data_IF_607075485950
#
_entry.id   IF_607075485950
#
_cell.length_a   1.000
_cell.length_b   1.000
_cell.length_c   1.000
_cell.angle_alpha   90.00
_cell.angle_beta   90.00
_cell.angle_gamma   90.00
#
_symmetry.space_group_name_H-M   'P 1'
#
loop_
_entity.id
_entity.type
_entity.pdbx_description
1 polymer ?
#
# COMPACT_ATOMS: atom_id res chain seq x y z
N UNK A 1 -17.85 -30.03 0.11
CA UNK A 1 -19.24 -29.02 -1.21
C UNK A 1 -18.19 -27.65 -0.75
N UNK A 2 -17.97 -27.28 -2.24
CA UNK A 2 -17.45 -25.65 -1.51
C UNK A 2 -18.46 -25.02 -1.78
N UNK A 3 -18.55 -24.03 -0.30
CA UNK A 3 -19.16 -23.45 -0.11
C UNK A 3 -19.26 -22.57 -0.76
N UNK A 4 -20.41 -21.91 -1.35
CA UNK A 4 -21.05 -20.74 -2.74
C UNK A 4 -20.37 -19.96 -2.05
N UNK A 5 -19.29 -19.48 -3.10
CA UNK A 5 -18.95 -18.00 -2.77
C UNK A 5 -20.60 -16.46 -2.69
N UNK A 6 -20.17 -16.03 -0.97
CA UNK A 6 -21.57 -14.98 -1.46
C UNK A 6 -20.18 -13.51 -1.04
N UNK A 7 -20.97 -12.84 -1.72
CA UNK A 7 -20.44 -11.47 -1.81
C UNK A 7 -21.87 -10.69 -1.96
N UNK A 8 -21.39 -9.72 -0.63
CA UNK A 8 -22.68 -8.48 -0.78
C UNK A 8 -22.22 -6.94 -1.07
N UNK A 9 -23.70 -6.97 -1.51
CA UNK A 9 -22.88 -5.60 -2.80
C UNK A 9 -24.12 -4.49 -1.57
N UNK A 10 -23.17 -3.19 -1.04
CA UNK A 10 -23.40 -2.54 0.42
C UNK A 10 -23.97 -0.57 -1.12
N UNK A 11 -24.79 0.32 -1.00
CA UNK A 11 -24.70 1.54 -1.53
C UNK A 11 -25.06 2.32 -0.49
N UNK A 12 -24.10 3.18 -0.45
CA UNK A 12 -24.66 4.19 0.91
C UNK A 12 -24.61 4.01 2.04
N UNK A 13 -24.25 2.93 2.57
CA UNK A 13 -23.87 1.99 3.84
C UNK A 13 -25.10 1.15 3.63
N UNK A 14 -26.31 0.92 3.05
CA UNK A 14 -26.88 0.01 2.85
C UNK A 14 -27.06 -1.27 2.00
N UNK A 15 -27.08 -2.09 2.95
CA UNK A 15 -27.00 -3.62 1.75
C UNK A 15 -28.19 -3.64 0.90
N UNK A 16 -27.37 -3.94 -0.22
CA UNK A 16 -28.99 -4.16 -1.70
C UNK A 16 -28.99 -5.18 -2.08
N UNK A 17 -28.00 -6.19 -1.69
CA UNK A 17 -28.33 -7.60 -1.50
C UNK A 17 -26.87 -8.56 -2.00
N UNK A 18 -26.96 -9.72 -2.70
CA UNK A 18 -26.38 -10.84 -2.77
C UNK A 18 -25.86 -10.93 -3.88
N UNK A 19 -24.45 -11.25 -4.56
CA UNK A 19 -24.27 -11.11 -6.58
C UNK A 19 -24.84 -12.60 -6.43
N UNK A 20 -25.54 -12.83 -7.56
CA UNK A 20 -25.76 -13.89 -8.02
C UNK A 20 -25.25 -14.33 -9.42
N UNK A 21 -24.67 -15.70 -9.09
CA UNK A 21 -23.98 -16.69 -10.47
C UNK A 21 -22.43 -16.07 -10.02
N UNK A 22 -21.98 -15.82 -9.00
CA UNK A 22 -20.18 -15.51 -9.31
C UNK A 22 -19.73 -16.63 -9.94
N UNK A 23 -18.70 -16.19 -10.62
CA UNK A 23 -17.77 -17.73 -11.69
C UNK A 23 -16.38 -17.59 -11.19
N UNK A 24 -15.83 -16.54 -11.13
CA UNK A 24 -14.75 -16.43 -10.32
C UNK A 24 -14.35 -15.21 -9.53
N UNK A 25 -13.58 -14.83 -8.57
CA UNK A 25 -13.49 -13.78 -7.67
C UNK A 25 -11.85 -13.84 -7.19
N UNK A 26 -11.10 -12.72 -7.89
CA UNK A 26 -9.40 -12.53 -7.42
C UNK A 26 -9.59 -11.67 -6.29
N UNK A 27 -9.48 -11.61 -4.95
CA UNK A 27 -9.56 -10.36 -4.32
C UNK A 27 -8.01 -10.50 -2.86
N UNK A 28 -7.41 -9.71 -3.43
CA UNK A 28 -6.00 -8.98 -3.53
C UNK A 28 -5.35 -8.17 -2.47
N UNK A 29 -5.69 -8.10 -1.37
CA UNK A 29 -5.49 -7.47 -0.09
C UNK A 29 -4.13 -7.09 -0.31
N UNK A 30 -3.33 -5.86 0.30
CA UNK A 30 -2.05 -5.23 0.48
C UNK A 30 -1.86 -4.70 1.54
N UNK A 31 -0.76 -4.97 2.91
CA UNK A 31 -0.33 -4.47 3.55
C UNK A 31 -0.13 -2.86 3.62
N UNK A 32 0.58 -1.78 2.67
CA UNK A 32 0.81 -1.12 2.72
C UNK A 32 -0.16 -0.22 1.68
N UNK A 33 -0.41 -1.09 0.77
CA UNK A 33 -1.17 -0.43 -0.09
C UNK A 33 -3.03 -0.50 -0.14
N UNK A 34 -3.07 -0.35 -1.10
CA UNK A 34 -4.53 0.16 -1.54
C UNK A 34 -5.05 -1.79 -1.57
N UNK A 35 -4.33 -2.49 -2.47
CA UNK A 35 -5.29 -4.00 -3.07
C UNK A 35 -6.11 -3.60 -4.12
N UNK A 36 -6.38 -4.67 -4.61
CA UNK A 36 -7.33 -4.56 -5.45
C UNK A 36 -7.93 -6.16 -5.67
N UNK A 37 -9.62 -6.10 -6.73
CA UNK A 37 -9.93 -7.08 -6.71
C UNK A 37 -10.88 -7.11 -8.37
N UNK A 38 -11.07 -8.30 -8.77
CA UNK A 38 -11.58 -8.40 -9.82
C UNK A 38 -12.84 -9.47 -9.96
N UNK A 39 -13.93 -9.11 -9.94
CA UNK A 39 -14.94 -10.25 -10.35
C UNK A 39 -15.60 -10.13 -11.35
N UNK A 40 -15.77 -11.67 -11.63
CA UNK A 40 -16.56 -12.08 -13.05
C UNK A 40 -18.22 -12.56 -12.20
N UNK A 41 -19.10 -12.01 -13.06
CA UNK A 41 -20.38 -13.13 -12.72
C UNK A 41 -21.12 -13.30 -13.86
N UNK A 42 -22.44 -13.48 -14.10
CA UNK A 42 -23.46 -13.48 -14.59
C UNK A 42 -23.91 -12.00 -14.89
N UNK A 43 -24.31 -11.69 -15.99
CA UNK A 43 -24.57 -10.41 -16.63
C UNK A 43 -26.29 -10.52 -16.16
N UNK A 44 -26.88 -10.71 -15.13
CA UNK A 44 -27.89 -10.83 -14.43
C UNK A 44 -28.71 -9.15 -14.29
N UNK A 45 -29.88 -9.02 -14.61
CA UNK A 45 -30.59 -8.13 -14.58
C UNK A 45 -30.36 -7.51 -12.79
N UNK A 46 -30.30 -8.45 -12.07
CA UNK A 46 -29.68 -7.46 -10.62
C UNK A 46 -28.64 -7.77 -10.46
N UNK A 47 -27.45 -8.26 -11.31
CA UNK A 47 -25.70 -8.14 -10.85
C UNK A 47 -25.93 -6.50 -11.53
N UNK A 48 -26.23 -6.34 -12.71
CA UNK A 48 -26.41 -4.92 -13.41
C UNK A 48 -26.48 -4.18 -12.74
N UNK A 49 -27.57 -4.09 -11.65
CA UNK A 49 -28.71 -3.30 -11.18
C UNK A 49 -27.77 -2.52 -10.11
N UNK A 50 -27.06 -3.92 -9.37
CA UNK A 50 -25.92 -3.62 -8.26
C UNK A 50 -24.91 -3.18 -8.12
N UNK A 51 -24.58 -3.77 -9.00
CA UNK A 51 -22.91 -3.44 -9.15
C UNK A 51 -22.56 -2.34 -9.76
N UNK A 52 -22.69 -1.08 -10.01
CA UNK A 52 -22.16 -0.19 -10.47
C UNK A 52 -20.84 0.70 -10.00
N UNK A 53 -20.86 1.91 -10.42
CA UNK A 53 -19.05 2.02 -9.81
C UNK A 53 -20.07 2.97 -8.54
N UNK A 54 -18.79 3.03 -7.24
CA UNK A 54 -19.03 3.30 -6.28
C UNK A 54 -19.50 2.38 -5.08
N UNK A 55 -20.33 1.13 -5.76
CA UNK A 55 -20.90 0.24 -5.05
C UNK A 55 -19.36 -0.49 -4.05
N UNK A 56 -19.93 -1.26 -2.74
CA UNK A 56 -19.18 -1.35 -2.29
C UNK A 56 -19.47 -2.84 -2.29
N UNK A 57 -18.29 -4.11 -2.26
CA UNK A 57 -18.51 -5.35 -2.82
C UNK A 57 -17.39 -5.85 -1.07
N UNK A 58 -18.63 -6.31 -0.78
CA UNK A 58 -17.85 -7.10 1.00
C UNK A 58 -17.96 -8.90 0.52
N UNK A 59 -16.93 -9.57 1.02
CA UNK A 59 -16.87 -10.92 1.28
C UNK A 59 -16.55 -11.17 2.35
N UNK A 60 -17.78 -11.64 3.22
CA UNK A 60 -17.54 -12.21 4.35
C UNK A 60 -16.39 -13.24 5.01
N UNK A 61 -15.79 -13.96 3.99
CA UNK A 61 -14.64 -15.04 4.17
C UNK A 61 -13.55 -14.01 5.00
N UNK A 62 -13.15 -12.79 4.24
CA UNK A 62 -12.62 -12.00 4.99
C UNK A 62 -12.99 -10.89 5.64
N UNK A 63 -13.50 -10.65 6.51
CA UNK A 63 -13.95 -9.75 7.75
C UNK A 63 -13.45 -8.43 8.06
N UNK A 64 -14.09 -7.69 7.79
CA UNK A 64 -13.19 -6.12 7.85
C UNK A 64 -12.68 -5.66 6.69
N UNK A 65 -12.57 -6.54 5.18
CA UNK A 65 -12.30 -6.18 3.97
C UNK A 65 -13.66 -6.22 2.94
N UNK A 66 -13.36 -4.51 2.59
CA UNK A 66 -14.65 -4.69 1.30
C UNK A 66 -13.48 -3.44 0.31
N UNK A 67 -14.79 -3.96 -0.98
CA UNK A 67 -14.12 -3.08 -2.19
C UNK A 67 -14.99 -1.89 -2.80
N UNK A 68 -14.69 -0.89 -3.33
CA UNK A 68 -15.00 -0.38 -4.24
C UNK A 68 -14.97 -0.56 -5.37
N UNK A 69 -15.99 -0.60 -6.07
CA UNK A 69 -16.05 -1.00 -7.22
C UNK A 69 -16.73 0.31 -8.30
N UNK A 70 -14.46 0.13 -9.30
CA UNK A 70 -14.29 1.38 -9.49
C UNK A 70 -14.38 1.26 -11.51
N UNK A 71 -14.59 -0.06 -11.79
CA UNK A 71 -15.01 -0.04 -13.41
C UNK A 71 -15.98 -1.64 -13.19
N UNK A 72 -16.90 -1.35 -14.75
CA UNK A 72 -17.03 -2.46 -15.14
C UNK A 72 -17.70 -2.81 -16.31
N UNK A 73 -17.52 -3.73 -17.18
CA UNK A 73 -17.08 -4.70 -18.25
C UNK A 73 -18.06 -5.59 -18.79
N UNK A 74 -19.23 -5.27 -19.63
CA UNK A 74 -20.66 -5.85 -19.94
C UNK A 74 -20.23 -6.65 -21.05
N UNK A 75 -19.60 -8.02 -20.92
CA UNK A 75 -19.44 -8.89 -22.21
C UNK A 75 -21.29 -9.21 -22.93
N UNK A 76 -21.79 -9.34 -23.94
CA UNK A 76 -22.78 -9.64 -24.20
C UNK A 76 -23.19 -11.18 -24.81
N UNK A 77 -22.12 -11.06 -25.01
CA UNK A 77 -22.07 -12.16 -26.40
C UNK A 77 -21.85 -13.43 -25.32
N UNK A 78 -20.84 -13.57 -24.07
CA UNK A 78 -20.66 -14.54 -23.31
C UNK A 78 -21.92 -14.26 -22.08
N UNK A 79 -22.74 -12.78 -21.71
CA UNK A 79 -23.37 -12.24 -20.90
C UNK A 79 -22.98 -12.56 -19.59
N UNK A 80 -21.63 -12.23 -19.83
CA UNK A 80 -20.49 -11.95 -18.11
C UNK A 80 -20.34 -10.32 -18.16
N UNK A 81 -20.48 -10.22 -16.81
CA UNK A 81 -19.94 -8.78 -16.65
C UNK A 81 -18.70 -9.38 -15.29
N UNK A 82 -17.86 -8.21 -15.94
CA UNK A 82 -16.18 -7.89 -15.14
C UNK A 82 -16.62 -6.97 -14.11
N UNK A 83 -16.58 -6.83 -13.38
CA UNK A 83 -16.44 -6.30 -12.13
C UNK A 83 -14.50 -6.20 -11.79
N UNK A 84 -14.39 -4.96 -11.77
CA UNK A 84 -12.90 -4.30 -10.83
C UNK A 84 -13.23 -3.21 -9.86
N UNK A 85 -12.15 -3.19 -8.66
CA UNK A 85 -12.78 -2.57 -7.76
C UNK A 85 -11.20 -2.57 -6.80
N UNK A 86 -11.64 -1.96 -6.16
CA UNK A 86 -9.63 -1.37 -5.12
C UNK A 86 -10.21 -1.25 -3.75
N UNK A 87 -10.04 -1.98 -2.54
CA UNK A 87 -10.12 -1.91 -1.23
C UNK A 87 -10.61 -0.57 -0.91
N UNK A 88 -11.95 -0.02 0.03
CA UNK A 88 -12.43 1.13 0.23
C UNK A 88 -11.21 2.04 1.10
N UNK A 89 -9.68 1.66 1.23
CA UNK A 89 -8.33 2.67 1.57
C UNK A 89 -8.37 3.81 0.19
N UNK A 90 -8.94 3.29 -1.04
CA UNK A 90 -9.38 4.08 -2.32
C UNK A 90 -9.78 5.37 -1.98
N UNK A 91 -10.87 5.44 -0.82
CA UNK A 91 -11.66 6.63 -0.95
C UNK A 91 -10.38 8.27 -0.51
N UNK A 92 -9.75 7.62 0.52
CA UNK A 92 -8.62 8.57 0.78
C UNK A 92 -8.00 8.94 -0.71
N UNK A 93 -8.01 8.57 -1.59
CA UNK A 93 -7.09 9.21 -3.12
C UNK A 93 -8.52 10.45 -3.82
N UNK A 94 -9.56 10.23 -2.91
CA UNK A 94 -10.45 11.71 -3.51
C UNK A 94 -10.37 13.07 -2.57
N UNK A 95 -8.98 13.45 -1.84
CA UNK A 95 -8.77 14.51 -1.10
C UNK A 95 -7.29 14.42 -1.26
N UNK A 96 -7.05 15.70 -1.10
CA UNK A 96 -5.78 16.21 -1.29
C UNK A 96 -5.61 16.89 -0.24
N UNK A 97 -4.26 16.39 0.38
CA UNK A 97 -3.12 17.15 1.73
C UNK A 97 -3.04 18.47 1.09
N UNK A 98 -3.66 19.65 2.05
CA UNK A 98 -3.28 20.95 1.46
C UNK A 98 -1.96 21.16 2.40
N UNK A 99 -1.17 22.07 1.40
CA UNK A 99 -0.16 22.72 2.02
C UNK A 99 0.93 21.87 1.74
N UNK A 100 1.96 22.39 2.91
CA UNK A 100 3.38 21.33 3.14
C UNK A 100 3.10 20.95 4.61
N UNK A 101 3.10 19.52 4.96
CA UNK A 101 3.45 19.12 6.29
C UNK A 101 4.62 18.53 6.21
N UNK A 102 5.42 18.20 7.65
CA UNK A 102 6.40 17.82 7.62
C UNK A 102 6.06 16.71 8.80
N UNK A 103 6.79 15.27 8.22
CA UNK A 103 6.08 14.19 9.04
C UNK A 103 7.58 13.73 9.96
N UNK A 104 7.41 13.43 11.15
CA UNK A 104 8.69 13.02 11.97
C UNK A 104 8.11 11.62 12.74
N UNK A 105 7.17 11.65 12.67
CA UNK A 105 6.71 9.80 13.22
C UNK A 105 5.34 9.63 12.00
N UNK A 106 5.68 8.55 11.31
CA UNK A 106 4.75 8.12 10.01
C UNK A 106 3.18 8.01 10.38
N UNK A 107 2.77 6.88 11.70
CA UNK A 107 1.79 6.39 12.12
C UNK A 107 1.11 8.22 12.79
N UNK A 108 1.46 8.61 14.14
CA UNK A 108 1.06 10.25 14.17
C UNK A 108 0.15 11.16 13.09
N UNK A 109 1.46 11.24 11.91
CA UNK A 109 1.58 12.05 11.42
C UNK A 109 0.52 11.97 10.06
N UNK A 110 -0.01 10.97 9.74
CA UNK A 110 -0.77 10.07 8.93
C UNK A 110 -2.27 10.44 9.75
N UNK A 111 -2.39 9.98 10.55
CA UNK A 111 -3.58 10.50 11.14
C UNK A 111 -3.92 11.55 11.19
N UNK A 112 -3.05 12.94 11.78
CA UNK A 112 -3.26 13.78 11.90
C UNK A 112 -3.18 14.91 10.50
N UNK A 113 -2.82 14.11 9.84
CA UNK A 113 -2.67 14.66 7.74
C UNK A 113 -4.47 14.24 7.36
N UNK A 114 -4.69 12.87 8.36
CA UNK A 114 -6.24 12.29 7.79
C UNK A 114 -7.24 13.71 8.56
N UNK A 115 -7.31 13.95 9.59
CA UNK A 115 -8.07 14.63 10.37
C UNK A 115 -7.97 15.96 10.18
N UNK A 116 -6.38 16.69 8.97
CA UNK A 116 -7.01 17.69 8.78
C UNK A 116 -7.58 18.05 6.91
N UNK A 117 -7.71 16.73 6.54
CA UNK A 117 -7.32 16.86 4.98
C UNK A 117 -8.95 15.70 4.45
N UNK A 118 -9.62 15.39 5.67
CA UNK A 118 -11.14 14.44 5.39
C UNK A 118 -12.39 15.43 4.66
N UNK A 119 -12.56 16.28 5.33
CA UNK A 119 -13.47 16.72 4.65
C UNK A 119 -15.10 15.88 4.59
N UNK A 120 -15.62 15.89 5.23
CA UNK A 120 -16.54 14.84 5.49
C UNK A 120 -16.65 13.87 4.35
N UNK A 121 -15.44 13.25 4.37
CA UNK A 121 -15.32 12.05 3.86
C UNK A 121 -15.65 11.17 4.52
N UNK A 122 -16.68 10.25 4.93
CA UNK A 122 -17.23 9.32 5.85
C UNK A 122 -16.44 7.97 6.00
N UNK A 123 -15.29 8.45 6.96
CA UNK A 123 -14.51 7.26 6.83
C UNK A 123 -14.11 7.37 8.73
N UNK A 124 -14.43 6.81 9.82
CA UNK A 124 -13.85 7.53 11.32
C UNK A 124 -12.53 6.83 11.14
N UNK A 125 -11.68 7.97 11.92
CA UNK A 125 -10.26 7.33 12.48
C UNK A 125 -10.56 7.13 13.79
N UNK A 126 -9.06 6.84 14.06
CA UNK A 126 -8.70 6.04 15.62
C UNK A 126 -8.35 7.31 15.97
N UNK A 127 -8.41 7.59 17.70
CA UNK A 127 -8.38 8.63 18.05
C UNK A 127 -6.72 8.58 18.60
N UNK A 128 -6.05 8.09 18.65
CA UNK A 128 -4.28 7.80 18.19
C UNK A 128 -3.80 6.21 17.37
N UNK A 129 -2.99 6.18 17.39
CA UNK A 129 -2.05 4.88 17.06
C UNK A 129 -1.87 4.36 17.72
N UNK A 130 -1.73 3.07 17.94
CA UNK A 130 -1.37 2.09 19.16
C UNK A 130 -0.15 1.99 19.25
N UNK A 131 0.99 2.14 18.31
CA UNK A 131 2.43 2.69 18.20
C UNK A 131 2.56 3.68 17.80
N UNK A 132 3.86 3.87 17.86
CA UNK A 132 4.73 5.08 17.13
C UNK A 132 5.61 4.77 16.22
N UNK A 133 6.01 5.49 15.03
CA UNK A 133 6.88 5.18 13.83
C UNK A 133 7.57 6.51 13.70
N UNK A 134 8.60 6.12 14.08
CA UNK A 134 9.46 7.67 14.37
C UNK A 134 10.59 7.24 12.86
N UNK A 135 10.10 8.36 11.99
CA UNK A 135 10.86 8.34 10.60
C UNK A 135 12.17 9.45 10.54
N UNK A 136 13.12 9.16 9.58
CA UNK A 136 13.54 10.65 9.06
C UNK A 136 12.22 11.71 8.46
N UNK A 137 12.50 13.10 8.52
CA UNK A 137 11.46 13.98 8.25
C UNK A 137 10.96 14.01 6.57
N UNK A 138 9.37 13.60 6.43
CA UNK A 138 9.22 13.19 5.44
C UNK A 138 8.19 14.86 5.05
N UNK A 139 8.27 15.51 3.79
CA UNK A 139 7.65 16.01 3.35
C UNK A 139 6.92 15.97 2.06
N UNK A 140 5.67 16.05 2.94
CA UNK A 140 4.05 15.84 1.87
C UNK A 140 3.85 17.16 1.50
N UNK A 141 3.54 17.79 0.38
CA UNK A 141 2.97 19.22 -0.46
C UNK A 141 2.33 18.60 -1.27
N UNK A 142 0.82 19.10 -1.74
CA UNK A 142 -0.27 19.02 -2.19
C UNK A 142 -0.31 17.72 -2.71
N UNK A 143 -0.48 16.49 -2.50
CA UNK A 143 -0.41 15.02 -2.72
C UNK A 143 -1.67 14.52 -2.05
N UNK A 144 -2.31 13.42 -3.09
CA UNK A 144 -3.45 12.49 -2.37
C UNK A 144 -3.23 12.61 -1.19
N UNK A 145 -4.51 12.55 -0.34
CA UNK A 145 -4.63 11.79 1.33
C UNK A 145 -4.17 10.08 0.67
N UNK A 146 -3.78 9.70 -0.04
CA UNK A 146 -3.71 7.81 -0.18
C UNK A 146 -2.62 8.09 -0.72
N UNK A 147 -1.81 8.85 -1.13
CA UNK A 147 -0.30 9.12 -1.60
C UNK A 147 0.27 9.32 -0.18
N UNK A 148 0.23 10.49 0.20
CA UNK A 148 0.74 10.53 1.26
C UNK A 148 0.88 9.37 2.70
N UNK A 149 -0.32 8.74 2.68
CA UNK A 149 -0.54 7.75 3.73
C UNK A 149 0.37 6.70 3.34
N UNK A 150 0.03 6.44 2.08
CA UNK A 150 0.95 5.21 1.76
C UNK A 150 2.66 5.25 1.74
N UNK A 151 2.75 6.35 1.31
CA UNK A 151 4.17 6.61 1.08
C UNK A 151 4.85 6.50 2.99
N UNK A 152 3.81 7.51 3.85
CA UNK A 152 3.73 7.34 5.39
C UNK A 152 4.29 5.68 6.42
N UNK A 153 3.18 4.86 5.38
CA UNK A 153 3.07 3.51 6.21
C UNK A 153 4.46 2.60 5.32
N UNK A 154 5.02 2.57 4.44
CA UNK A 154 6.43 2.65 4.14
C UNK A 154 6.95 2.67 4.71
N UNK A 155 7.30 4.07 5.01
CA UNK A 155 8.58 4.90 5.76
C UNK A 155 8.26 4.26 7.16
N UNK A 156 7.48 3.78 7.81
CA UNK A 156 6.75 3.49 8.83
C UNK A 156 6.73 2.17 9.27
N UNK A 157 7.02 1.10 8.06
CA UNK A 157 6.92 -0.08 8.16
C UNK A 157 5.73 -0.87 8.54
N UNK A 158 4.55 0.12 9.12
CA UNK A 158 3.34 -0.78 9.20
C UNK A 158 2.28 -0.47 7.82
N UNK A 159 0.90 -1.36 7.82
CA UNK A 159 -0.13 -1.57 7.31
C UNK A 159 -0.95 -0.41 7.21
N UNK A 160 -1.91 -0.29 6.29
CA UNK A 160 -3.24 0.35 6.00
C UNK A 160 -4.33 -0.49 5.98
N UNK A 161 -5.63 -0.77 6.64
CA UNK A 161 -6.59 -0.87 5.97
C UNK A 161 -8.37 0.38 6.81
N UNK A 162 -8.83 0.49 5.70
CA UNK A 162 -10.36 0.86 5.96
C UNK A 162 -11.07 -0.03 6.45
N UNK A 163 -11.53 -0.98 7.38
CA UNK A 163 -12.20 -2.05 7.97
C UNK A 163 -13.82 -1.42 7.96
N UNK A 164 -14.20 -3.04 7.13
CA UNK A 164 -15.65 -2.40 6.50
C UNK A 164 -16.54 -3.01 7.79
N UNK A 165 -17.88 -2.39 8.47
CA UNK A 165 -18.64 -3.25 9.25
C UNK A 165 -19.61 -3.45 8.17
N UNK A 166 -20.36 -4.87 8.04
CA UNK A 166 -21.31 -5.08 7.31
C UNK A 166 -22.76 -4.78 8.50
N UNK A 167 -22.91 -4.48 9.70
CA UNK A 167 -24.19 -4.31 9.88
C UNK A 167 -24.78 -2.68 9.58
N UNK A 168 -23.01 -1.82 9.76
CA UNK A 168 -23.90 -0.25 9.69
C UNK A 168 -23.35 0.32 8.34
N UNK A 169 -22.31 -0.38 7.44
CA UNK A 169 -22.01 0.06 6.69
C UNK A 169 -20.97 1.06 6.34
N UNK A 170 -20.71 1.24 8.07
CA UNK A 170 -19.67 1.98 8.24
C UNK A 170 -17.87 1.79 7.85
N UNK A 171 -17.52 2.54 7.52
CA UNK A 171 -15.50 2.21 7.32
C UNK A 171 -14.85 2.91 8.55
N UNK A 172 -13.94 2.22 8.71
CA UNK A 172 -13.05 3.17 10.15
C UNK A 172 -11.75 2.73 9.37
N UNK A 173 -10.79 3.68 9.67
CA UNK A 173 -9.43 3.20 9.22
C UNK A 173 -8.75 2.39 10.29
N UNK A 174 -7.70 1.56 10.06
CA UNK A 174 -6.73 0.97 10.94
C UNK A 174 -5.41 1.36 10.71
N UNK A 175 -4.54 1.33 11.40
CA UNK A 175 -3.23 1.34 11.07
C UNK A 175 -2.42 -0.16 11.79
N UNK A 176 -1.47 -1.39 10.86
CA UNK A 176 -1.59 -2.59 10.92
C UNK A 176 -0.21 -2.56 11.48
N UNK A 177 0.09 -3.24 12.66
CA UNK A 177 1.55 -3.68 12.98
C UNK A 177 1.60 -5.36 12.39
N UNK A 178 2.54 -5.75 11.20
CA UNK A 178 2.78 -7.22 11.45
C UNK A 178 3.57 -7.34 12.42
N UNK A 179 3.08 -9.18 12.75
CA UNK A 179 3.89 -9.60 13.76
C UNK A 179 5.59 -10.17 12.86
N UNK A 180 6.28 -10.36 14.28
CA UNK A 180 7.83 -10.74 13.64
C UNK A 180 7.39 -12.46 13.87
N UNK A 181 7.28 -13.20 13.64
CA UNK A 181 7.16 -14.65 13.32
C UNK A 181 8.74 -15.76 13.06
N UNK A 182 9.27 -14.69 12.22
CA UNK A 182 10.59 -15.61 12.22
C UNK A 182 12.03 -16.18 13.30
N UNK A 183 11.57 -15.71 14.40
CA UNK A 183 12.12 -16.52 15.70
C UNK A 183 11.90 -17.44 16.17
N UNK A 184 12.70 -18.35 16.02
CA UNK A 184 12.76 -20.15 16.24
C UNK A 184 11.95 -19.90 18.05
N UNK A 185 11.54 -20.92 18.34
CA UNK A 185 11.08 -20.70 20.22
C UNK A 185 10.66 -19.55 20.48
N UNK A 186 9.91 -18.82 20.01
CA UNK A 186 9.38 -18.04 20.12
C UNK A 186 7.80 -18.48 19.55
N UNK A 187 6.62 -17.64 20.73
CA UNK A 187 5.23 -18.70 20.72
C UNK A 187 4.64 -17.61 19.54
N UNK A 188 5.18 -17.09 18.61
CA UNK A 188 4.66 -16.37 17.42
C UNK A 188 5.42 -17.40 16.64
N UNK A 189 6.42 -18.20 16.37
CA UNK A 189 7.00 -18.84 15.18
C UNK A 189 6.11 -20.54 14.79
N UNK A 190 5.90 -20.41 13.32
CA UNK A 190 4.86 -20.89 13.29
C UNK A 190 5.60 -21.91 12.40
N UNK A 191 7.12 -21.82 11.89
CA UNK A 191 7.42 -22.51 10.95
C UNK A 191 7.96 -21.95 10.01
N UNK A 192 8.17 -22.61 8.30
CA UNK A 192 9.47 -22.15 7.03
C UNK A 192 7.82 -21.78 6.50
N UNK A 193 7.88 -20.50 5.47
CA UNK A 193 7.34 -21.14 4.22
C UNK A 193 8.51 -21.88 3.11
N UNK A 194 7.97 -23.11 2.81
CA UNK A 194 9.67 -24.01 1.92
C UNK A 194 8.90 -25.15 1.08
N UNK A 195 9.24 -25.16 -0.32
CA UNK A 195 8.97 -26.06 -1.22
C UNK A 195 9.38 -27.40 -0.86
N UNK A 196 10.28 -27.63 0.48
CA UNK A 196 10.40 -28.93 0.41
C UNK A 196 9.10 -29.41 2.01
N UNK A 197 8.40 -28.37 2.58
CA UNK A 197 7.48 -28.50 2.98
C UNK A 197 6.08 -28.61 2.27
N UNK A 198 6.34 -28.35 1.62
CA UNK A 198 5.01 -28.74 0.28
C UNK A 198 3.89 -27.70 1.08
N UNK A 199 4.13 -26.52 1.39
CA UNK A 199 3.55 -25.49 1.97
C UNK A 199 3.55 -24.33 0.90
N UNK A 200 4.28 -24.20 0.12
CA UNK A 200 4.58 -23.42 -0.53
C UNK A 200 5.14 -24.22 -2.10
N UNK A 201 4.56 -23.72 -2.79
CA UNK A 201 4.03 -23.89 -4.32
C UNK A 201 4.61 -23.09 -5.36
N UNK A 202 4.81 -23.47 -6.75
CA UNK A 202 5.14 -22.81 -7.85
C UNK A 202 5.55 -21.45 -7.74
N UNK A 203 6.78 -21.36 -6.70
CA UNK A 203 7.78 -19.69 -6.25
C UNK A 203 7.97 -19.25 -7.96
N UNK A 204 7.95 -17.79 -7.47
CA UNK A 204 8.40 -17.34 -8.49
C UNK A 204 9.41 -16.06 -7.91
N UNK A 205 10.37 -16.23 -7.92
CA UNK A 205 11.46 -15.24 -7.23
C UNK A 205 11.92 -14.01 -8.32
N UNK A 206 11.57 -12.66 -8.29
CA UNK A 206 11.77 -11.86 -8.96
C UNK A 206 12.78 -11.01 -8.36
N UNK A 207 13.67 -10.86 -9.09
CA UNK A 207 15.32 -9.11 -8.34
C UNK A 207 15.31 -8.38 -9.57
N UNK A 208 14.45 -7.36 -9.59
CA UNK A 208 14.55 -6.05 -10.46
C UNK A 208 15.19 -4.95 -9.95
N UNK A 209 16.33 -4.33 -10.93
CA UNK A 209 17.27 -3.08 -10.59
C UNK A 209 17.22 -2.50 -11.92
N UNK A 210 16.62 -2.73 -12.73
CA UNK A 210 16.69 -1.92 -14.14
C UNK A 210 16.65 -0.35 -13.44
N UNK A 211 15.70 0.02 -12.51
CA UNK A 211 15.92 1.38 -12.45
C UNK A 211 16.76 1.24 -10.99
N UNK A 212 17.31 0.62 -10.88
CA UNK A 212 18.44 1.09 -9.38
C UNK A 212 19.47 2.33 -9.19
N UNK A 213 19.69 3.31 -8.76
CA UNK A 213 20.22 4.18 -8.24
C UNK A 213 20.38 3.83 -6.77
N UNK A 214 21.86 4.40 -6.37
CA UNK A 214 22.48 4.73 -4.99
C UNK A 214 23.19 5.96 -5.00
N UNK A 215 22.77 6.56 -5.79
CA UNK A 215 22.64 8.22 -5.83
C UNK A 215 22.05 9.62 -6.34
N UNK A 216 21.76 9.87 -5.63
CA UNK A 216 20.66 11.10 -6.38
C UNK A 216 21.39 12.56 -6.72
N UNK A 217 21.50 12.86 -7.83
CA UNK A 217 21.80 14.14 -8.08
C UNK A 217 20.61 15.26 -8.16
N UNK A 218 20.66 16.15 -7.53
CA UNK A 218 19.25 16.90 -7.80
C UNK A 218 19.80 18.58 -7.30
N UNK A 219 18.67 19.25 -8.39
CA UNK A 219 18.43 20.40 -8.60
C UNK A 219 17.19 21.05 -8.15
N UNK A 220 17.45 21.75 -7.17
CA UNK A 220 16.41 22.41 -7.01
C UNK A 220 15.27 23.85 -7.80
N UNK A 221 14.68 24.75 -7.31
CA UNK A 221 14.38 25.84 -8.07
C UNK A 221 15.02 26.43 -8.87
N UNK A 222 14.83 26.90 -10.09
CA UNK A 222 15.27 27.86 -10.67
C UNK A 222 14.90 29.14 -10.44
N UNK A 223 16.23 30.31 -10.45
CA UNK A 223 15.56 31.50 -10.45
C UNK A 223 15.16 31.83 -11.76
N UNK A 224 14.28 32.68 -11.44
CA UNK A 224 13.92 33.73 -12.17
C UNK A 224 14.38 35.48 -12.46
N UNK A 225 14.36 36.18 -13.37
CA UNK A 225 14.59 37.40 -13.76
C UNK A 225 13.78 38.44 -12.31
N UNK A 226 15.13 38.76 -11.54
CA UNK A 226 14.46 39.49 -10.41
C UNK A 226 14.81 38.44 -8.62
N UNK A 227 15.20 37.44 -8.74
CA UNK A 227 15.44 36.57 -7.59
C UNK A 227 17.37 36.83 -7.15
N UNK A 228 17.05 36.63 -6.16
CA UNK A 228 18.16 37.11 -4.98
C UNK A 228 18.83 35.92 -4.61
N UNK A 229 18.05 34.26 -5.23
CA UNK A 229 18.48 32.97 -4.61
C UNK A 229 20.04 32.58 -5.81
N UNK A 230 20.38 31.67 -5.68
CA UNK A 230 20.97 31.17 -7.00
C UNK A 230 20.54 29.38 -6.80
N UNK A 231 20.16 28.74 -7.76
CA UNK A 231 20.41 27.55 -8.07
C UNK A 231 20.82 26.64 -7.01
N UNK A 232 20.27 25.82 -6.36
CA UNK A 232 20.86 25.08 -5.08
C UNK A 232 21.08 23.43 -5.78
N UNK A 233 22.08 22.75 -5.39
CA UNK A 233 22.12 21.71 -6.41
C UNK A 233 22.80 20.61 -4.93
N UNK A 234 22.41 19.66 -4.86
CA UNK A 234 22.89 18.44 -3.94
C UNK A 234 23.51 17.16 -4.57
N UNK A 235 23.82 16.54 -3.88
CA UNK A 235 24.04 14.71 -3.83
C UNK A 235 23.39 14.02 -2.55
N UNK A 236 23.10 13.06 -2.74
CA UNK A 236 22.70 11.95 -1.52
C UNK A 236 22.68 10.68 -2.34
N UNK A 237 21.93 9.94 -1.46
CA UNK A 237 22.82 8.34 -1.19
C UNK A 237 24.09 8.29 -0.70
N UNK A 238 24.34 7.16 -1.69
CA UNK A 238 25.66 6.48 -1.38
C UNK A 238 26.76 6.93 -1.94
N UNK A 239 27.12 8.73 -1.60
CA UNK A 239 27.82 9.70 -2.03
C UNK A 239 29.12 9.00 -2.17
N UNK A 240 29.47 7.46 -1.49
CA UNK A 240 31.10 7.51 -1.71
C UNK A 240 31.28 6.24 -2.97
N UNK A 241 30.39 5.35 -3.12
CA UNK A 241 30.57 4.66 -4.11
C UNK A 241 31.22 5.56 -5.29
N UNK A 242 32.06 4.41 -6.05
CA UNK A 242 33.02 4.65 -6.84
C UNK A 242 32.81 4.29 -8.14
N UNK A 243 33.42 4.13 -9.54
CA UNK A 243 33.51 3.40 -10.59
C UNK A 243 32.15 2.68 -10.94
N UNK A 244 32.06 1.64 -11.31
CA UNK A 244 30.72 0.47 -12.28
C UNK A 244 29.84 0.58 -10.79
N UNK A 245 30.28 0.50 -9.32
CA UNK A 245 29.72 0.59 -8.29
C UNK A 245 28.27 2.03 -7.76
N UNK A 246 28.43 2.88 -8.70
CA UNK A 246 27.96 4.36 -8.57
C UNK A 246 26.86 3.95 -9.77
N UNK A 247 25.63 4.57 -9.55
CA UNK A 247 24.66 4.14 -10.02
C UNK A 247 24.03 5.59 -9.74
N UNK A 248 24.02 6.94 -10.75
CA UNK A 248 23.38 8.29 -10.58
C UNK A 248 21.94 8.45 -11.27
N UNK A 249 20.81 8.85 -10.51
CA UNK A 249 19.83 9.24 -10.84
C UNK A 249 19.85 10.60 -10.90
N UNK A 250 19.02 11.67 -11.82
CA UNK A 250 18.48 12.99 -12.21
C UNK A 250 17.40 13.64 -11.39
N UNK A 251 17.23 14.19 -10.61
CA UNK A 251 16.28 14.66 -9.87
C UNK A 251 15.85 15.93 -10.21
N UNK A 252 14.85 16.52 -10.91
CA UNK A 252 14.45 17.74 -11.03
C UNK A 252 13.91 18.27 -9.45
N UNK A 253 14.24 19.23 -9.06
CA UNK A 253 13.60 19.31 -7.48
C UNK A 253 12.73 20.77 -7.68
N UNK A 254 12.97 21.39 -9.04
CA UNK A 254 12.32 22.62 -8.97
C UNK A 254 11.00 22.74 -9.16
N UNK A 255 10.11 21.77 -8.73
CA UNK A 255 8.84 22.06 -7.53
C UNK A 255 9.09 22.62 -5.94
N UNK A 256 10.08 22.39 -5.33
CA UNK A 256 10.52 22.62 -4.39
C UNK A 256 10.59 24.39 -4.26
N UNK A 257 9.90 24.81 -3.58
CA UNK A 257 10.13 26.16 -3.86
C UNK A 257 10.85 27.20 -2.90
N UNK A 258 11.09 27.76 -2.82
CA UNK A 258 11.53 28.70 -1.66
C UNK A 258 10.20 29.60 -1.08
N UNK A 259 9.53 29.35 -1.41
CA UNK A 259 7.94 29.85 -1.04
C UNK A 259 7.26 28.69 -0.52
N UNK A 260 6.85 28.41 0.59
CA UNK A 260 5.53 27.21 0.98
C UNK A 260 4.42 27.49 1.46
N UNK A 261 3.31 26.92 1.32
CA UNK A 261 2.17 26.94 1.37
C UNK A 261 1.82 26.38 2.69
N UNK A 262 1.42 26.67 4.40
CA UNK A 262 1.14 25.87 5.10
C UNK A 262 -0.44 25.70 5.45
N UNK A 263 -0.85 24.64 6.11
CA UNK A 263 -2.38 25.10 6.62
C UNK A 263 -2.68 25.37 7.87
N UNK A 264 -3.36 26.57 8.11
CA UNK A 264 -3.60 26.43 9.67
C UNK A 264 -4.68 25.54 10.20
N UNK A 265 -4.81 25.62 11.36
CA UNK A 265 -5.92 25.43 12.35
C UNK A 265 -7.15 25.37 11.65
N UNK A 266 -7.37 26.44 11.25
CA UNK A 266 -8.76 27.25 10.91
C UNK A 266 -9.09 26.27 9.34
N UNK A 267 -8.39 26.15 8.91
CA UNK A 267 -8.57 25.63 7.65
C UNK A 267 -8.73 26.76 6.58
N UNK A 268 -7.47 27.81 6.77
CA UNK A 268 -7.22 28.91 5.56
C UNK A 268 -5.84 28.25 5.16
N UNK A 269 -4.98 29.00 4.76
CA UNK A 269 -3.33 28.56 4.19
C UNK A 269 -2.61 30.36 4.94
N UNK A 270 -1.64 29.92 5.15
CA UNK A 270 -0.35 30.69 4.84
C UNK A 270 0.80 30.78 3.90
N UNK A 271 1.33 31.40 3.63
CA UNK A 271 2.62 31.28 2.54
C UNK A 271 3.55 31.94 3.49
N UNK A 272 4.85 31.09 3.40
CA UNK A 272 6.05 30.76 4.54
C UNK A 272 6.86 30.69 3.18
N UNK A 273 8.51 31.64 3.69
CA UNK A 273 9.90 31.62 3.00
C UNK A 273 10.40 30.66 3.85
N UNK A 274 11.40 29.92 2.94
CA UNK A 274 12.41 29.13 3.53
C UNK A 274 13.51 30.04 3.99
N UNK A 275 14.46 30.13 4.97
CA UNK A 275 15.84 30.34 5.44
C UNK A 275 16.72 29.39 4.00
N UNK A 276 17.76 29.43 4.04
CA UNK A 276 18.41 28.99 3.19
C UNK A 276 18.83 27.39 3.44
N UNK A 277 19.09 27.62 4.49
CA UNK A 277 19.28 26.00 4.83
C UNK A 277 18.24 25.39 5.47
N UNK A 278 17.10 26.05 5.84
CA UNK A 278 15.57 24.82 5.59
C UNK A 278 15.43 24.66 4.20
N UNK A 279 15.74 25.20 2.75
CA UNK A 279 15.43 25.06 1.46
C UNK A 279 16.33 24.05 0.85
N UNK A 280 17.67 23.66 1.56
CA UNK A 280 18.67 23.08 1.21
C UNK A 280 18.54 21.72 1.78
N UNK A 281 17.67 21.62 3.01
CA UNK A 281 17.16 20.40 3.61
C UNK A 281 16.46 20.20 3.18
N UNK A 282 15.05 20.91 2.50
CA UNK A 282 13.82 20.57 1.80
C UNK A 282 13.87 19.74 0.18
N UNK A 283 14.84 20.33 -0.65
CA UNK A 283 15.60 19.68 -1.51
C UNK A 283 16.81 18.05 -1.45
N UNK A 284 17.06 18.65 -0.15
CA UNK A 284 17.84 17.20 -0.04
C UNK A 284 16.65 15.71 0.61
N UNK A 285 15.60 16.54 0.78
CA UNK A 285 14.66 15.40 1.66
C UNK A 285 13.82 14.98 0.17
N UNK A 286 13.56 15.60 -0.37
CA UNK A 286 13.08 16.00 -1.95
C UNK A 286 13.83 14.69 -2.64
N UNK A 287 14.66 14.84 -2.56
CA UNK A 287 16.20 14.24 -3.84
C UNK A 287 15.98 12.65 -2.65
N UNK A 288 16.07 12.11 -1.16
CA UNK A 288 16.10 11.12 -0.88
C UNK A 288 14.80 10.07 -1.25
N UNK A 289 13.66 11.03 -0.97
CA UNK A 289 12.27 10.50 -1.30
C UNK A 289 12.08 10.01 -2.90
N UNK A 290 12.75 10.27 -3.43
CA UNK A 290 13.01 10.15 -5.09
C UNK A 290 14.27 8.66 -5.16
N UNK A 291 15.15 8.48 -4.25
CA UNK A 291 16.06 7.77 -4.20
C UNK A 291 15.42 6.57 -3.66
N UNK A 292 14.57 6.48 -2.60
CA UNK A 292 13.84 5.56 -2.04
C UNK A 292 12.91 4.39 -3.32
N UNK A 293 12.47 5.32 -4.29
CA UNK A 293 11.88 4.41 -5.39
C UNK A 293 13.10 4.02 -6.07
N UNK A 294 14.22 3.55 -6.43
CA UNK A 294 15.10 3.28 -7.05
C UNK A 294 16.37 2.12 -6.25
N UNK A 295 15.43 1.68 -5.07
CA UNK A 295 16.48 0.95 -4.51
C UNK A 295 15.99 -0.51 -5.13
N UNK A 296 15.89 -0.81 -6.36
CA UNK A 296 15.40 -2.27 -6.60
C UNK A 296 14.72 -2.48 -6.20
N UNK A 297 13.75 -4.06 -6.64
CA UNK A 297 12.47 -4.68 -6.14
C UNK A 297 12.56 -6.01 -5.50
N UNK A 298 12.23 -6.72 -5.01
CA UNK A 298 12.86 -8.40 -4.36
C UNK A 298 11.70 -9.22 -3.96
N UNK A 299 10.98 -9.51 -4.53
CA UNK A 299 9.65 -10.19 -4.45
C UNK A 299 9.78 -11.89 -5.10
N UNK A 300 8.89 -12.53 -4.00
CA UNK A 300 8.38 -13.94 -4.15
C UNK A 300 6.82 -14.00 -4.23
N UNK A 301 6.72 -14.47 -5.46
CA UNK A 301 5.23 -15.46 -5.38
C UNK A 301 5.40 -16.31 -5.50
N UNK A 302 3.84 -16.71 -5.11
CA UNK A 302 3.58 -18.31 -4.71
C UNK A 302 2.43 -18.77 -4.47
N UNK A 303 2.60 -20.51 -4.37
CA UNK A 303 1.11 -20.70 -3.85
C UNK A 303 0.84 -21.42 -2.65
N UNK A 304 0.68 -20.58 -1.58
CA UNK A 304 0.61 -21.20 -0.25
C UNK A 304 -0.81 -22.45 -0.09
N UNK A 305 -0.09 -23.24 0.37
CA UNK A 305 -1.28 -24.62 0.84
C UNK A 305 -1.78 -24.65 2.44
N UNK A 306 -2.49 -23.60 2.06
CA UNK A 306 -3.79 -23.60 3.27
C UNK A 306 -4.01 -24.53 4.69
N UNK A 307 -3.80 -26.06 4.09
CA UNK A 307 -4.28 -26.79 4.97
C UNK A 307 -3.15 -27.19 5.92
N UNK A 308 -1.76 -26.22 5.79
CA UNK A 308 -0.29 -26.58 6.86
C UNK A 308 -0.20 -24.84 7.42
N UNK A 309 -0.52 -23.75 6.90
CA UNK A 309 -0.14 -22.81 7.50
C UNK A 309 -1.38 -21.63 6.72
N UNK A 310 -2.19 -21.28 8.04
CA UNK A 310 -3.56 -21.14 7.84
C UNK A 310 -3.70 -19.41 7.91
N UNK A 311 -3.98 -18.79 6.61
CA UNK A 311 -4.10 -17.55 6.83
C UNK A 311 -5.27 -16.59 7.27
N UNK A 312 -4.69 -15.93 8.15
CA UNK A 312 -5.59 -15.51 9.35
C UNK A 312 -5.73 -16.45 10.82
N UNK A 313 -4.66 -17.34 10.48
CA UNK A 313 -4.51 -17.92 12.34
C UNK A 313 -3.00 -17.84 12.42
N UNK A 314 -1.98 -18.66 11.43
CA UNK A 314 -0.90 -18.60 11.42
C UNK A 314 0.24 -17.95 11.05
N UNK A 315 -0.32 -17.23 9.92
CA UNK A 315 0.09 -15.53 9.75
C UNK A 315 -1.38 -14.70 8.89
N UNK A 316 -0.68 -13.31 8.73
CA UNK A 316 -1.39 -12.87 8.25
C UNK A 316 -0.56 -11.41 7.31
N UNK A 317 -1.26 -10.63 6.57
CA UNK A 317 -0.48 -9.22 6.11
C UNK A 317 0.37 -8.89 6.98
N UNK A 318 1.78 -8.42 6.49
CA UNK A 318 2.33 -7.35 6.90
C UNK A 318 3.46 -8.46 8.12
N UNK A 319 2.79 -9.44 8.25
CA UNK A 319 3.97 -10.30 9.05
C UNK A 319 5.36 -10.84 8.00
N UNK A 320 6.59 -10.86 9.13
CA UNK A 320 7.78 -11.14 9.02
C UNK A 320 7.80 -12.47 9.38
N UNK A 321 8.02 -13.39 8.24
CA UNK A 321 7.90 -15.05 8.03
C UNK A 321 9.09 -15.62 7.56
N UNK A 322 9.79 -16.13 8.07
CA UNK A 322 10.89 -17.41 7.32
C UNK A 322 10.41 -17.92 6.15
N UNK A 323 11.05 -17.86 4.82
CA UNK A 323 11.06 -18.32 3.71
C UNK A 323 12.50 -19.04 3.07
N UNK A 324 11.81 -20.08 2.62
CA UNK A 324 12.70 -21.30 1.75
C UNK A 324 12.54 -21.71 0.65
N UNK A 325 12.88 -21.50 -0.48
CA UNK A 325 13.13 -22.15 -1.93
C UNK A 325 14.54 -22.67 -2.08
N UNK A 326 14.57 -24.06 -2.21
CA UNK A 326 15.60 -24.97 -1.66
C UNK A 326 16.38 -24.93 -3.44
N UNK A 327 15.03 -25.20 -4.08
CA UNK A 327 16.07 -25.16 -6.11
C UNK A 327 16.47 -24.13 -6.48
N UNK A 328 16.29 -22.58 -5.40
CA UNK A 328 17.46 -21.53 -6.05
C UNK A 328 18.39 -21.11 -4.74
N UNK A 329 17.98 -21.72 -3.78
CA UNK A 329 19.07 -21.36 -2.54
C UNK A 329 18.60 -20.28 -1.67
N UNK A 330 17.68 -19.81 -2.16
CA UNK A 330 16.74 -18.61 -1.28
C UNK A 330 16.93 -19.20 0.11
N UNK A 331 16.81 -18.28 1.44
CA UNK A 331 17.12 -18.89 2.77
C UNK A 331 16.78 -16.87 3.02
N UNK A 332 15.58 -16.92 3.50
CA UNK A 332 15.24 -15.74 4.23
C UNK A 332 13.92 -15.42 4.98
N UNK A 333 14.27 -13.66 5.67
CA UNK A 333 13.06 -14.00 6.53
C UNK A 333 12.47 -12.49 5.29
N UNK A 334 11.28 -12.69 5.20
CA UNK A 334 10.72 -11.51 4.35
C UNK A 334 9.43 -11.31 4.99
N UNK A 335 8.60 -10.17 4.36
CA UNK A 335 7.32 -9.87 4.72
C UNK A 335 6.09 -10.01 3.58
N UNK A 336 4.89 -10.73 4.20
CA UNK A 336 3.97 -10.82 3.96
C UNK A 336 3.25 -9.51 3.29
N UNK A 337 3.72 -9.24 1.65
CA UNK A 337 3.23 -7.77 1.33
C UNK A 337 1.60 -7.51 0.71
N UNK A 338 0.89 -8.74 0.19
CA UNK A 338 -0.20 -9.34 -0.15
C UNK A 338 -0.11 -10.59 -0.37
N UNK A 339 -1.63 -10.78 -0.45
CA UNK A 339 -2.49 -11.95 -0.60
C UNK A 339 -3.22 -12.13 -1.59
N UNK A 340 -3.19 -12.52 -2.72
CA UNK A 340 -4.14 -12.83 -3.90
C UNK A 340 -5.38 -13.85 -3.46
N UNK A 341 -6.23 -13.84 -2.65
CA UNK A 341 -7.46 -15.40 -2.62
C UNK A 341 -7.76 -15.29 -4.25
N UNK A 342 -8.01 -16.31 -4.47
CA UNK A 342 -8.17 -16.66 -6.00
C UNK A 342 -9.77 -17.79 -5.54
N UNK A 343 -10.89 -17.27 -5.67
CA UNK A 343 -12.16 -18.25 -5.63
C UNK A 343 -12.78 -18.74 -7.35
N UNK A 344 -12.78 -20.01 -7.51
CA UNK A 344 -13.24 -20.21 -9.12
C UNK A 344 -13.85 -21.55 -8.81
N UNK A 345 -14.94 -22.10 -9.77
CA UNK A 345 -15.42 -23.79 -9.69
C UNK A 345 -14.32 -24.81 -9.00
N UNK A 346 -13.01 -24.71 -8.93
CA UNK A 346 -12.20 -25.49 -8.61
C UNK A 346 -11.91 -25.51 -7.45
N UNK A 347 -12.16 -24.33 -6.54
CA UNK A 347 -11.76 -24.14 -5.04
C UNK A 347 -11.05 -22.37 -5.00
N UNK A 348 -10.42 -22.84 -3.78
CA UNK A 348 -10.31 -21.58 -3.39
C UNK A 348 -8.81 -21.87 -3.46
N UNK A 349 -7.56 -20.70 -3.89
CA UNK A 349 -6.53 -20.42 -3.62
C UNK A 349 -5.48 -19.41 -3.12
N UNK A 350 -4.68 -19.52 -2.52
CA UNK A 350 -4.15 -18.59 -1.57
C UNK A 350 -2.60 -18.08 -2.50
N UNK A 351 -2.34 -17.07 -2.72
CA UNK A 351 -1.14 -16.87 -3.63
C UNK A 351 -0.17 -15.39 -3.00
N UNK A 352 0.15 -15.76 -1.64
CA UNK A 352 1.18 -14.50 -1.18
C UNK A 352 2.04 -14.32 -1.99
N UNK A 353 2.19 -12.81 -1.32
CA UNK A 353 3.67 -12.51 -2.36
C UNK A 353 4.79 -11.53 -1.26
N UNK A 354 6.06 -12.45 -1.12
CA UNK A 354 6.62 -11.78 -0.32
C UNK A 354 7.26 -10.66 -0.81
N UNK A 355 8.10 -9.48 -0.20
CA UNK A 355 8.66 -8.85 -0.05
C UNK A 355 9.98 -8.61 1.24
N UNK A 356 10.47 -7.08 0.99
CA UNK A 356 11.71 -6.80 2.07
C UNK A 356 12.10 -8.07 2.83
N UNK A 357 13.31 -8.79 1.90
CA UNK A 357 13.99 -9.92 2.02
C UNK A 357 15.14 -9.64 3.37
N UNK A 358 15.27 -10.10 4.53
CA UNK A 358 16.59 -10.01 5.04
C UNK A 358 17.07 -11.49 4.81
N UNK A 359 18.23 -11.51 4.06
CA UNK A 359 19.09 -12.85 4.19
C UNK A 359 19.66 -13.07 5.32
N UNK A 360 19.92 -14.30 5.69
CA UNK A 360 20.52 -14.75 6.44
C UNK A 360 22.29 -14.62 6.05
N UNK A 361 22.67 -14.21 7.16
CA UNK A 361 24.84 -13.65 6.86
C UNK A 361 25.11 -15.03 7.09
N UNK A 362 25.75 -15.62 5.86
CA UNK A 362 26.38 -16.99 6.03
C UNK A 362 27.69 -16.89 7.56
#
# INVERSE_FOLDING_TARGET
MSDALRLYVYQNGERMGMVDSANSLQWAPAFADVGEIKLVCGATATNRAMLVQGAVLYNPDTPGLAALIVATELDSDARKLTVRGKFTLQRFAQRIAKGKTTVTDAAAGLLDLCRANLRELEVALPDAADFTAPCEAVDLEWVTCLDAMTQLAETGGFGLRCAFDPATGSETLELLQGKDRSTPGSDLYMGYFSTRMQNLSSPTYTEDASDYANVVLCGGEEPSEGDSFTRYFCEVGDITAAGNARHELWVDGSSVKHKYTVQNADGSTTEKTYTETEYQTAVQNYARAALANHLGTRQLKCTAADSQMIYGQDYALGDIVPVRVEEIGLEATARVASIKIIYESTGRSLCPVFDNFTFKKE
#
